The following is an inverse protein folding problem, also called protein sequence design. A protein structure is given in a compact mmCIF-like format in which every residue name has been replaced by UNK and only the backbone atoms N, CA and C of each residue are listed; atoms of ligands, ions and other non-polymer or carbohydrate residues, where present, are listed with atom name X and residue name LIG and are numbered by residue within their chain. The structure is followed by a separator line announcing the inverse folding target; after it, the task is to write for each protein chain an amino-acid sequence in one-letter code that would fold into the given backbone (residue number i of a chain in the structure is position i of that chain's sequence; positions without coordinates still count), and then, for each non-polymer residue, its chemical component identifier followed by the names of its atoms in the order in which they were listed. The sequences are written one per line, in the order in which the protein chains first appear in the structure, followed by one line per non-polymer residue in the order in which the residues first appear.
data_IF_346622861628
#
_entry.id   IF_346622861628
#
_cell.length_a   1.000
_cell.length_b   1.000
_cell.length_c   1.000
_cell.angle_alpha   90.00
_cell.angle_beta   90.00
_cell.angle_gamma   90.00
#
_symmetry.space_group_name_H-M   'P 1'
#
loop_
_entity.id
_entity.type
_entity.pdbx_description
1 polymer ?
#
# COMPACT_ATOMS: atom_id res chain seq x y z
N UNK A 1 -0.38 -9.60 5.76
CA UNK A 1 0.36 -9.60 4.76
C UNK A 1 0.02 -11.42 4.63
N UNK A 2 -1.27 -11.52 2.81
CA UNK A 2 -0.72 -12.71 2.85
C UNK A 2 0.01 -13.06 1.68
N UNK A 3 1.51 -12.73 1.64
CA UNK A 3 2.52 -12.93 0.93
C UNK A 3 1.96 -13.05 -0.43
N UNK A 4 1.84 -11.75 -0.95
CA UNK A 4 1.92 -11.17 -2.21
C UNK A 4 2.60 -10.19 -3.15
N UNK A 5 3.67 -10.07 -2.59
CA UNK A 5 5.15 -9.45 -2.65
C UNK A 5 6.18 -11.18 -3.16
N UNK A 6 6.33 -11.84 -2.31
CA UNK A 6 6.77 -13.44 -2.45
C UNK A 6 6.30 -13.65 -3.43
N UNK A 7 5.21 -14.16 -3.80
CA UNK A 7 4.63 -14.72 -4.97
C UNK A 7 4.92 -14.20 -6.05
N UNK A 8 4.82 -12.66 -6.44
CA UNK A 8 5.58 -11.93 -7.28
C UNK A 8 6.97 -12.15 -7.37
N UNK A 9 7.78 -12.33 -6.57
CA UNK A 9 9.08 -12.71 -6.50
C UNK A 9 9.13 -14.20 -7.21
N UNK A 10 8.26 -15.23 -7.23
CA UNK A 10 8.30 -15.97 -7.20
C UNK A 10 7.91 -16.39 -8.80
N UNK A 11 7.29 -15.70 -8.85
CA UNK A 11 7.11 -15.43 -10.75
C UNK A 11 7.87 -14.75 -11.48
N UNK A 12 8.74 -13.50 -11.04
CA UNK A 12 9.84 -13.10 -11.70
C UNK A 12 10.58 -14.05 -11.46
N UNK A 13 11.13 -15.26 -11.05
CA UNK A 13 12.33 -15.83 -11.10
C UNK A 13 11.58 -17.22 -12.11
N UNK A 14 10.26 -17.48 -11.91
CA UNK A 14 9.96 -18.28 -12.76
C UNK A 14 10.40 -17.88 -14.48
N UNK A 15 10.54 -16.57 -14.66
CA UNK A 15 10.39 -16.03 -15.71
C UNK A 15 11.70 -15.30 -16.02
N UNK A 16 12.74 -15.81 -15.51
CA UNK A 16 14.19 -14.98 -15.09
C UNK A 16 14.74 -14.58 -16.28
N UNK A 17 14.86 -15.29 -17.46
CA UNK A 17 15.63 -14.75 -18.85
C UNK A 17 14.68 -14.26 -19.49
N UNK A 18 13.57 -13.77 -18.93
CA UNK A 18 11.99 -12.77 -19.55
C UNK A 18 12.36 -11.32 -19.20
N UNK A 19 12.20 -10.49 -20.12
CA UNK A 19 12.63 -9.12 -19.77
C UNK A 19 11.40 -8.62 -18.88
N UNK A 20 11.43 -8.38 -18.08
CA UNK A 20 10.38 -7.66 -17.23
C UNK A 20 9.79 -6.41 -16.53
N UNK A 21 9.17 -5.86 -16.67
CA UNK A 21 8.61 -4.67 -15.88
C UNK A 21 7.46 -4.77 -14.45
N UNK A 22 8.20 -3.91 -13.72
CA UNK A 22 7.72 -3.88 -12.21
C UNK A 22 6.92 -2.65 -11.82
N UNK A 23 5.45 -2.35 -11.96
CA UNK A 23 5.27 -0.91 -11.78
C UNK A 23 4.53 -1.01 -10.37
N UNK A 24 4.63 -0.09 -9.76
CA UNK A 24 3.86 0.65 -8.67
C UNK A 24 3.60 1.71 -8.39
N UNK A 25 2.33 2.37 -7.26
CA UNK A 25 1.80 3.50 -7.74
C UNK A 25 2.86 4.64 -6.91
N UNK A 26 3.60 4.43 -6.13
CA UNK A 26 4.83 5.19 -5.74
C UNK A 26 6.11 4.83 -4.83
N UNK A 27 6.79 5.67 -5.42
CA UNK A 27 8.30 5.37 -5.06
C UNK A 27 8.91 4.44 -3.95
N UNK A 28 7.90 4.62 -2.58
CA UNK A 28 8.00 3.86 -1.67
C UNK A 28 7.86 2.45 -1.83
N UNK A 29 6.32 1.90 -2.60
CA UNK A 29 6.04 0.94 -2.86
C UNK A 29 6.92 0.28 -4.40
N UNK A 30 7.08 1.06 -5.02
CA UNK A 30 8.07 0.27 -6.07
C UNK A 30 10.09 0.03 -5.43
N UNK A 31 10.36 0.46 -4.16
CA UNK A 31 11.68 0.60 -4.05
C UNK A 31 11.33 -0.71 -2.85
N UNK A 32 10.15 -0.78 -2.50
CA UNK A 32 9.98 -2.24 -1.74
C UNK A 32 9.92 -3.54 -2.60
N UNK A 33 9.20 -3.15 -3.48
CA UNK A 33 9.03 -4.08 -4.74
C UNK A 33 10.59 -4.63 -5.56
N UNK A 34 11.28 -3.98 -5.53
CA UNK A 34 12.95 -3.75 -6.12
C UNK A 34 13.91 -4.45 -4.71
N UNK A 35 13.39 -4.13 -4.03
CA UNK A 35 14.77 -4.89 -2.77
C UNK A 35 14.01 -6.21 -2.65
N UNK A 36 13.12 -6.86 -2.91
CA UNK A 36 12.10 -8.12 -2.52
C UNK A 36 12.37 -9.14 -3.87
N UNK A 37 12.35 -8.24 -5.15
CA UNK A 37 12.21 -9.22 -6.19
C UNK A 37 13.63 -9.42 -6.85
N UNK A 38 14.11 -10.76 -6.82
CA UNK A 38 16.17 -10.73 -6.98
C UNK A 38 15.98 -11.73 -8.25
N UNK A 39 15.17 -11.48 -9.08
CA UNK A 39 15.29 -11.91 -10.61
C UNK A 39 15.65 -11.04 -11.30
N UNK A 40 16.84 -11.64 -11.95
CA UNK A 40 17.65 -10.53 -13.75
C UNK A 40 16.67 -9.76 -14.97
N UNK A 41 16.90 -9.11 -15.58
CA UNK A 41 16.32 -8.74 -16.51
C UNK A 41 14.72 -8.09 -15.85
N UNK A 42 14.99 -7.39 -15.04
CA UNK A 42 13.81 -6.63 -14.27
C UNK A 42 14.02 -5.25 -14.27
N UNK A 43 12.88 -4.17 -14.58
CA UNK A 43 13.14 -3.04 -14.65
C UNK A 43 11.86 -2.49 -13.55
N UNK A 44 11.96 -1.67 -12.35
CA UNK A 44 11.42 -1.02 -11.93
C UNK A 44 10.78 0.44 -12.02
N UNK A 45 9.75 0.83 -11.79
CA UNK A 45 8.93 2.16 -12.27
C UNK A 45 7.69 2.26 -11.41
N UNK A 46 7.37 3.70 -11.15
CA UNK A 46 5.67 4.08 -10.93
C UNK A 46 5.26 4.36 -12.28
N UNK A 47 4.10 3.90 -12.01
CA UNK A 47 2.87 4.22 -12.68
C UNK A 47 3.24 5.50 -13.37
N UNK A 48 3.41 6.86 -12.83
CA UNK A 48 3.30 7.96 -13.83
C UNK A 48 4.75 7.80 -14.69
N UNK A 49 6.15 7.62 -13.93
CA UNK A 49 7.00 7.37 -14.67
C UNK A 49 7.33 6.85 -16.12
N UNK A 50 6.03 4.93 -16.01
CA UNK A 50 5.87 4.72 -17.06
C UNK A 50 5.00 5.06 -18.29
N UNK A 51 4.01 6.09 -17.73
CA UNK A 51 2.94 6.61 -18.64
C UNK A 51 3.62 8.19 -19.43
N UNK A 52 4.51 8.53 -19.17
CA UNK A 52 5.48 9.54 -19.28
C UNK A 52 6.56 9.53 -20.00
N UNK A 53 6.76 7.63 -19.90
CA UNK A 53 8.25 7.57 -20.83
C UNK A 53 7.93 6.97 -22.25
N UNK A 54 8.25 7.94 -23.58
CA UNK A 54 8.66 7.57 -24.39
C UNK A 54 9.60 6.14 -24.82
N UNK A 55 9.24 4.71 -24.65
CA UNK A 55 9.88 4.22 -25.06
C UNK A 55 9.14 2.73 -25.65
N UNK A 56 9.46 2.21 -26.93
CA UNK A 56 8.99 1.30 -27.11
C UNK A 56 9.65 -0.25 -27.16
N UNK A 57 9.39 -0.22 -25.20
CA UNK A 57 10.12 -1.57 -24.87
C UNK A 57 9.32 -2.69 -24.86
N UNK A 58 9.31 -3.49 -25.95
CA UNK A 58 8.17 -4.78 -25.00
C UNK A 58 8.99 -5.30 -23.93
N UNK A 59 8.19 -6.04 -23.05
CA UNK A 59 8.35 -6.33 -21.84
C UNK A 59 7.50 -8.15 -22.17
N UNK A 60 8.15 -9.56 -21.61
CA UNK A 60 8.03 -10.20 -21.77
C UNK A 60 6.81 -10.73 -20.45
N UNK A 61 6.83 -9.98 -19.24
CA UNK A 61 6.29 -9.87 -18.22
C UNK A 61 6.10 -8.56 -17.82
N UNK A 62 4.64 -8.28 -17.74
CA UNK A 62 4.35 -6.80 -16.51
C UNK A 62 3.88 -7.17 -15.88
N UNK A 63 4.51 -7.09 -14.24
CA UNK A 63 3.43 -6.79 -13.07
C UNK A 63 3.24 -5.64 -12.61
N UNK A 64 2.31 -5.15 -12.27
CA UNK A 64 1.71 -4.16 -11.38
C UNK A 64 0.68 -4.47 -10.56
N UNK A 65 1.54 -3.87 -8.71
CA UNK A 65 1.29 -4.12 -7.74
C UNK A 65 0.36 -3.41 -7.11
N UNK A 66 0.02 -3.00 -6.14
CA UNK A 66 -0.88 -2.44 -5.75
C UNK A 66 -2.21 -1.87 -6.44
N UNK A 67 -2.63 -2.89 -7.29
CA UNK A 67 -3.99 -2.60 -8.12
C UNK A 67 -4.87 -2.04 -7.98
N UNK A 68 -5.33 -2.15 -6.80
CA UNK A 68 -6.56 -1.68 -5.86
C UNK A 68 -6.28 0.30 -5.95
N UNK A 69 -4.87 0.72 -6.08
CA UNK A 69 -5.12 2.46 -6.17
C UNK A 69 -4.88 2.51 -7.11
N UNK A 70 -4.66 2.29 -8.30
CA UNK A 70 -4.78 2.81 -9.70
C UNK A 70 -5.96 3.11 -10.07
N UNK A 71 -6.17 3.79 -11.07
CA UNK A 71 -7.00 4.57 -11.34
C UNK A 71 -7.02 3.96 -12.80
N UNK A 72 -8.49 4.25 -13.61
CA UNK A 72 -9.32 3.67 -14.69
C UNK A 72 -8.15 4.29 -15.60
N UNK A 73 -7.84 6.10 -15.40
CA UNK A 73 -7.39 6.54 -16.64
C UNK A 73 -5.64 6.19 -16.58
N UNK A 74 -5.46 5.67 -15.29
CA UNK A 74 -3.23 5.60 -15.30
C UNK A 74 -3.29 4.17 -15.76
N UNK A 75 -4.43 3.62 -15.85
CA UNK A 75 -4.44 1.65 -16.26
C UNK A 75 -4.33 1.77 -17.44
N UNK A 76 -5.49 2.59 -18.24
CA UNK A 76 -5.40 2.90 -19.41
C UNK A 76 -4.29 2.93 -20.07
N UNK A 77 -3.85 4.53 -20.06
CA UNK A 77 -2.50 4.67 -20.01
C UNK A 77 -1.37 4.08 -20.25
N UNK A 78 -0.87 3.16 -19.01
CA UNK A 78 -0.12 2.46 -18.89
C UNK A 78 -0.11 1.07 -20.03
N UNK A 79 -1.45 0.89 -20.42
CA UNK A 79 -1.34 -0.29 -21.46
C UNK A 79 -1.29 0.05 -22.72
N UNK A 80 -1.82 1.30 -22.99
CA UNK A 80 -1.80 2.50 -24.34
C UNK A 80 0.09 2.38 -24.28
N UNK A 81 1.18 2.79 -23.18
CA UNK A 81 2.18 2.96 -23.73
C UNK A 81 2.92 1.72 -23.16
N UNK A 82 2.35 0.49 -23.30
CA UNK A 82 3.54 -0.49 -22.59
C UNK A 82 2.75 -1.73 -23.11
N UNK A 83 3.73 -2.36 -24.23
CA UNK A 83 3.59 -3.61 -25.00
C UNK A 83 4.29 -4.77 -24.33
N UNK A 84 3.51 -5.37 -23.95
CA UNK A 84 3.07 -6.84 -23.03
C UNK A 84 3.39 -8.33 -23.67
N UNK A 85 3.70 -9.09 -23.18
CA UNK A 85 2.72 -10.50 -23.65
C UNK A 85 2.44 -11.34 -22.55
N UNK A 86 2.54 -11.01 -20.94
CA UNK A 86 1.61 -11.62 -19.83
C UNK A 86 1.72 -10.12 -19.22
N UNK A 87 0.58 -10.31 -18.53
CA UNK A 87 0.10 -8.99 -17.70
C UNK A 87 -0.23 -9.61 -16.71
N UNK A 88 0.30 -9.61 -14.90
CA UNK A 88 -0.01 -9.95 -14.07
C UNK A 88 -0.75 -8.48 -12.84
N UNK A 89 -1.64 -8.68 -12.59
CA UNK A 89 -1.88 -8.08 -11.40
C UNK A 89 -2.07 -8.06 -10.29
N UNK A 90 -1.22 -7.40 -9.26
CA UNK A 90 -1.63 -7.71 -8.02
C UNK A 90 -2.17 -6.96 -7.44
N UNK A 91 -3.45 -7.01 -6.26
CA UNK A 91 -3.31 -6.14 -5.52
C UNK A 91 -4.94 -6.24 -4.35
N UNK A 92 -5.35 -5.74 -3.41
CA UNK A 92 -6.59 -6.24 -2.22
C UNK A 92 -7.68 -5.24 -2.66
N UNK A 93 -8.41 -6.22 -3.22
CA UNK A 93 -9.87 -5.73 -3.02
C UNK A 93 -10.51 -4.62 -1.63
N UNK A 94 -9.96 -5.45 -0.98
CA UNK A 94 -10.75 -5.01 0.33
C UNK A 94 -9.60 -3.59 1.36
N UNK A 95 -8.68 -3.41 0.06
CA UNK A 95 -8.10 -2.05 0.73
C UNK A 95 -8.87 -0.41 0.13
N UNK A 96 -8.42 0.29 0.56
CA UNK A 96 -8.43 1.76 0.00
C UNK A 96 -8.31 1.49 -1.51
N UNK A 97 -9.19 1.79 -2.32
CA UNK A 97 -9.94 2.20 -3.76
C UNK A 97 -9.04 3.34 -4.25
N UNK A 98 -8.80 3.89 -5.40
CA UNK A 98 -8.39 4.94 -5.66
C UNK A 98 -8.49 6.01 -5.58
N UNK A 99 -8.01 7.22 -5.11
CA UNK A 99 -8.47 8.34 -4.80
C UNK A 99 -8.99 9.17 -6.03
N UNK A 100 -8.83 8.51 -7.63
CA UNK A 100 -9.24 9.02 -8.81
C UNK A 100 -10.16 7.96 -9.00
N UNK A 101 -11.40 8.36 -10.09
CA UNK A 101 -12.28 7.23 -10.18
C UNK A 101 -11.84 6.02 -10.87
N UNK A 102 -12.18 5.20 -10.37
CA UNK A 102 -12.03 3.51 -10.64
C UNK A 102 -11.70 2.50 -9.77
N UNK A 103 -12.79 1.53 -10.05
CA UNK A 103 -13.09 0.24 -9.33
C UNK A 103 -12.52 -1.09 -10.25
N UNK A 104 -12.13 -0.58 -11.68
CA UNK A 104 -11.30 -1.42 -12.44
C UNK A 104 -10.77 -2.68 -12.04
N UNK A 105 -10.29 -2.67 -10.87
CA UNK A 105 -9.41 -4.08 -10.15
C UNK A 105 -10.59 -4.95 -9.71
N UNK A 106 -11.40 -4.40 -8.63
CA UNK A 106 -12.75 -5.30 -8.26
C UNK A 106 -13.83 -5.27 -9.22
N UNK A 107 -13.48 -5.32 -10.62
CA UNK A 107 -14.51 -5.28 -11.35
C UNK A 107 -14.08 -6.43 -12.69
N UNK A 108 -12.65 -6.51 -13.26
CA UNK A 108 -11.66 -7.04 -13.75
C UNK A 108 -12.19 -8.75 -13.28
N UNK A 109 -12.49 -8.69 -12.18
CA UNK A 109 -12.59 -10.36 -11.84
C UNK A 109 -13.85 -11.14 -12.41
N UNK A 110 -14.80 -10.52 -13.03
CA UNK A 110 -16.34 -10.34 -13.39
C UNK A 110 -15.82 -10.63 -15.20
N UNK A 111 -14.88 -10.76 -15.91
CA UNK A 111 -14.59 -10.54 -17.22
C UNK A 111 -13.37 -11.60 -17.70
N UNK A 112 -12.37 -12.21 -16.66
CA UNK A 112 -11.20 -12.60 -17.10
C UNK A 112 -11.76 -14.39 -16.15
N UNK A 113 -11.44 -15.55 -17.30
CA UNK A 113 -11.30 -16.95 -17.08
C UNK A 113 -11.40 -16.95 -15.07
N UNK A 114 -11.83 -17.58 -14.44
CA UNK A 114 -11.62 -17.79 -12.64
C UNK A 114 -10.19 -18.75 -12.85
N UNK A 115 -10.19 -19.58 -13.72
CA UNK A 115 -8.13 -20.28 -13.82
C UNK A 115 -7.21 -19.21 -14.12
N UNK A 116 -7.50 -17.47 -14.28
CA UNK A 116 -6.49 -16.84 -14.11
C UNK A 116 -6.61 -16.00 -12.61
N UNK A 117 -7.68 -16.29 -11.90
CA UNK A 117 -7.35 -15.51 -10.59
C UNK A 117 -7.05 -16.63 -9.20
N UNK A 118 -5.96 -15.77 -8.81
CA UNK A 118 -5.61 -16.47 -7.51
C UNK A 118 -5.31 -15.67 -6.69
N UNK A 119 -6.31 -16.59 -5.71
CA UNK A 119 -6.88 -15.68 -4.07
C UNK A 119 -5.87 -16.22 -2.52
N UNK A 120 -5.02 -15.38 -2.25
CA UNK A 120 -4.04 -15.73 -1.67
C UNK A 120 -4.70 -15.42 0.30
N UNK A 121 -5.11 -16.46 0.83
CA UNK A 121 -6.18 -16.47 2.05
C UNK A 121 -5.26 -16.27 3.37
N UNK A 122 -4.25 -16.83 3.26
CA UNK A 122 -3.45 -17.65 4.35
C UNK A 122 -2.76 -16.01 4.72
N UNK A 123 -2.64 -15.77 6.06
CA UNK A 123 -2.17 -14.27 6.41
C UNK A 123 -0.75 -15.05 7.22
N UNK A 124 0.28 -14.89 6.84
CA UNK A 124 1.76 -14.73 7.36
C UNK A 124 2.19 -13.66 8.18
N UNK A 125 2.11 -12.81 8.56
CA UNK A 125 2.20 -11.64 9.01
C UNK A 125 2.04 -11.18 10.09
N UNK A 126 0.53 -10.94 10.77
CA UNK A 126 -0.17 -11.15 11.94
C UNK A 126 -0.19 -13.09 12.39
N UNK A 127 0.11 -13.03 13.57
CA UNK A 127 0.09 -14.05 14.69
C UNK A 127 -1.19 -14.00 15.59
N UNK A 128 -1.27 -12.86 16.00
CA UNK A 128 -2.21 -12.66 16.88
C UNK A 128 -3.82 -12.52 16.60
N UNK A 129 -4.23 -13.86 17.16
CA UNK A 129 -5.65 -14.17 16.59
C UNK A 129 -6.39 -13.57 16.85
N UNK A 130 -6.28 -12.53 17.98
CA UNK A 130 -7.79 -11.37 18.41
C UNK A 130 -7.62 -10.36 17.20
N UNK A 131 -6.20 -10.17 16.72
CA UNK A 131 -6.39 -9.62 15.58
C UNK A 131 -6.65 -9.73 14.54
N UNK A 132 -6.25 -11.11 14.10
CA UNK A 132 -6.93 -11.86 12.79
C UNK A 132 -8.76 -11.65 13.10
N UNK A 133 -8.58 -11.62 14.06
CA UNK A 133 -10.32 -12.07 14.48
C UNK A 133 -11.38 -10.31 13.82
N UNK A 134 -10.42 -9.80 14.89
CA UNK A 134 -10.82 -8.17 14.19
C UNK A 134 -11.29 -7.77 12.77
N UNK A 135 -9.96 -7.95 12.50
CA UNK A 135 -9.33 -7.71 10.90
C UNK A 135 -10.56 -8.97 10.00
N UNK A 136 -11.16 -9.93 10.63
CA UNK A 136 -11.90 -10.26 9.64
C UNK A 136 -13.24 -10.17 9.48
N UNK A 137 -13.80 -9.73 11.01
CA UNK A 137 -14.85 -8.87 11.09
C UNK A 137 -15.00 -7.59 10.46
N UNK A 138 -14.26 -6.89 10.56
CA UNK A 138 -14.02 -4.99 9.52
C UNK A 138 -14.06 -5.64 8.19
N UNK A 139 -13.45 -6.92 7.73
CA UNK A 139 -13.24 -7.15 6.20
C UNK A 139 -14.88 -7.69 5.91
N UNK A 140 -15.54 -7.80 6.38
CA UNK A 140 -16.94 -8.89 6.64
C UNK A 140 -17.90 -7.63 6.76
N UNK A 141 -17.80 -6.47 7.26
CA UNK A 141 -18.27 -4.86 7.42
C UNK A 141 -19.60 -5.71 8.46
N UNK A 142 -19.13 -6.20 9.82
CA UNK A 142 -19.92 -6.85 10.73
C UNK A 142 -20.40 -6.00 11.65
N UNK A 143 -21.83 -6.14 11.94
CA UNK A 143 -22.62 -4.65 12.92
C UNK A 143 -22.02 -4.55 13.81
N UNK A 144 -21.04 -5.14 15.00
CA UNK A 144 -20.41 -5.69 16.14
C UNK A 144 -18.73 -4.53 15.87
N UNK A 145 -18.67 -4.52 15.05
CA UNK A 145 -17.13 -3.84 15.25
C UNK A 145 -16.89 -3.36 16.17
N UNK A 146 -17.66 -1.99 16.86
CA UNK A 146 -17.55 -0.78 17.42
C UNK A 146 -17.72 -1.59 18.99
N UNK A 147 -18.55 -2.34 19.39
CA UNK A 147 -18.40 -3.01 20.64
C UNK A 147 -16.98 -4.02 20.73
N UNK A 148 -16.67 -5.04 19.45
CA UNK A 148 -15.51 -5.16 19.87
C UNK A 148 -14.17 -5.10 20.16
N UNK A 149 -14.16 -3.45 19.12
CA UNK A 149 -12.56 -2.52 19.70
C UNK A 149 -13.09 -2.27 21.09
N UNK A 150 -13.71 -2.14 21.45
CA UNK A 150 -14.27 -0.74 22.71
C UNK A 150 -14.08 -2.59 23.92
N UNK A 151 -14.19 -3.68 23.57
CA UNK A 151 -14.19 -4.80 24.85
C UNK A 151 -12.97 -4.92 24.55
N UNK A 152 -12.44 -5.26 23.71
CA UNK A 152 -10.72 -5.84 23.33
C UNK A 152 -9.35 -4.57 23.29
N UNK A 153 -9.79 -3.16 23.96
CA UNK A 153 -8.69 -2.47 23.53
C UNK A 153 -8.40 -1.79 22.79
N UNK A 154 -9.07 -1.83 22.09
CA UNK A 154 -8.53 -1.08 20.32
C UNK A 154 -9.16 0.26 20.00
N UNK A 155 -10.28 0.51 21.34
CA UNK A 155 -10.94 1.92 20.98
C UNK A 155 -10.27 2.43 22.61
N UNK A 156 -10.42 4.14 23.14
CA UNK A 156 -9.85 4.63 23.72
C UNK A 156 -10.16 6.14 23.62
N UNK A 157 -10.56 6.53 25.06
CA UNK A 157 -10.84 8.20 24.61
C UNK A 157 -9.78 8.89 24.64
N UNK A 158 -9.51 9.65 23.80
CA UNK A 158 -8.31 10.50 22.97
C UNK A 158 -7.81 11.52 24.74
N UNK A 159 -6.77 10.98 25.17
CA UNK A 159 -6.10 12.08 26.39
C UNK A 159 -4.61 12.05 25.70
N UNK A 160 -3.91 12.92 26.75
CA UNK A 160 -2.53 12.78 26.85
C UNK A 160 -1.78 11.32 26.70
N UNK A 161 -2.45 10.16 27.12
CA UNK A 161 -1.62 9.25 27.35
C UNK A 161 -1.30 8.61 25.68
N UNK A 162 -2.05 9.32 24.64
CA UNK A 162 -1.60 9.01 23.33
C UNK A 162 -0.36 9.69 22.87
N UNK A 163 0.37 10.57 23.89
CA UNK A 163 1.90 11.43 23.58
C UNK A 163 2.89 10.98 24.32
N UNK A 164 1.86 9.71 25.46
CA UNK A 164 3.55 9.06 25.95
C UNK A 164 3.86 8.23 25.38
N UNK A 165 5.10 8.27 24.69
CA UNK A 165 5.54 6.64 24.29
C UNK A 165 5.85 5.91 24.90
N UNK A 166 5.00 4.97 24.11
CA UNK A 166 5.24 3.43 24.78
C UNK A 166 6.37 2.19 24.25
N UNK A 167 6.94 3.01 23.20
CA UNK A 167 8.18 1.93 22.58
C UNK A 167 8.80 2.91 22.16
N UNK A 168 9.75 2.29 20.96
CA UNK A 168 10.78 2.86 20.05
C UNK A 168 9.89 2.97 18.60
N UNK A 169 9.03 2.38 18.08
CA UNK A 169 8.50 2.36 16.89
C UNK A 169 7.09 2.17 16.56
N UNK A 170 6.26 3.90 17.62
CA UNK A 170 4.56 4.03 16.89
C UNK A 170 5.02 4.92 15.84
N UNK A 171 3.90 4.79 15.13
CA UNK A 171 3.03 5.51 14.34
C UNK A 171 2.03 5.61 14.57
N UNK A 172 1.27 7.35 14.34
CA UNK A 172 0.05 7.63 14.54
C UNK A 172 -0.80 7.89 12.94
N UNK A 173 -1.08 7.50 12.93
CA UNK A 173 -2.37 7.40 11.76
C UNK A 173 -2.98 8.43 11.88
N UNK A 174 -3.12 9.34 11.08
CA UNK A 174 -3.99 10.56 10.91
C UNK A 174 -5.38 10.65 9.74
N UNK A 175 -6.57 10.68 9.36
CA UNK A 175 -7.17 10.65 8.47
C UNK A 175 -7.55 11.95 7.64
N UNK A 176 -6.94 13.04 8.13
CA UNK A 176 -6.80 14.38 7.94
C UNK A 176 -5.65 15.28 7.94
N UNK A 177 -5.18 16.09 7.50
CA UNK A 177 -4.62 16.87 7.72
C UNK A 177 -4.96 18.00 8.38
N UNK A 178 -5.78 18.67 8.37
CA UNK A 178 -6.19 19.48 9.65
C UNK A 178 -7.55 19.06 10.25
N UNK A 179 -7.58 20.07 11.16
CA UNK A 179 -8.73 19.71 12.43
C UNK A 179 -7.77 19.14 13.80
N UNK A 180 -8.59 19.21 14.73
CA UNK A 180 -8.15 18.58 15.87
C UNK A 180 -7.39 17.57 15.79
N UNK A 181 -7.68 16.40 15.18
CA UNK A 181 -6.94 15.02 15.37
C UNK A 181 -5.98 14.70 13.84
N UNK A 182 -6.31 15.96 13.29
CA UNK A 182 -5.55 16.06 11.76
C UNK A 182 -3.80 16.08 11.84
N UNK A 183 -2.86 15.47 11.01
CA UNK A 183 -1.97 15.25 11.20
C UNK A 183 -0.94 16.97 11.50
N UNK A 184 -1.40 17.78 10.98
CA UNK A 184 -0.46 18.84 11.17
C UNK A 184 -0.53 19.25 12.60
N UNK A 185 -2.02 19.32 13.58
CA UNK A 185 -1.88 19.17 14.78
C UNK A 185 -1.32 18.87 15.81
N UNK A 186 -1.73 17.36 15.10
CA UNK A 186 -0.75 16.10 16.35
C UNK A 186 0.52 16.27 15.78
N UNK A 187 1.48 16.37 14.58
CA UNK A 187 2.65 17.31 14.69
C UNK A 187 3.04 18.50 15.54
N UNK A 188 2.37 19.04 15.39
CA UNK A 188 2.61 20.57 16.38
C UNK A 188 2.57 20.29 17.83
N UNK A 189 1.94 19.70 18.08
CA UNK A 189 1.34 19.04 19.58
C UNK A 189 3.08 18.19 19.74
N UNK A 190 3.21 17.23 19.41
CA UNK A 190 4.53 16.11 19.95
C UNK A 190 5.44 17.09 19.51
N UNK A 191 6.08 18.34 18.61
CA UNK A 191 6.62 18.85 18.44
C UNK A 191 7.02 20.02 19.83
N UNK A 192 5.71 20.41 20.35
CA UNK A 192 5.57 21.36 21.45
C UNK A 192 6.30 20.75 22.48
N UNK A 193 6.14 19.14 22.57
CA UNK A 193 6.24 18.75 24.15
C UNK A 193 7.50 18.02 23.96
N UNK A 194 8.39 18.10 22.85
CA UNK A 194 9.92 18.11 22.41
C UNK A 194 11.19 18.85 23.31
N UNK A 195 11.82 18.81 24.33
CA UNK A 195 12.81 19.61 24.20
C UNK A 195 13.72 20.08 23.41
N UNK A 196 13.97 19.29 22.19
CA UNK A 196 15.01 18.91 21.38
C UNK A 196 15.06 20.60 20.52
N UNK A 197 16.23 20.97 19.91
CA UNK A 197 16.56 22.04 18.92
C UNK A 197 15.55 21.42 18.16
N UNK A 198 15.08 23.64 17.78
CA UNK A 198 13.73 22.95 16.44
C UNK A 198 14.74 23.90 15.16
N UNK A 199 14.58 23.05 14.05
CA UNK A 199 14.71 23.40 12.74
C UNK A 199 14.11 24.03 12.05
N UNK A 200 13.65 25.26 11.54
CA UNK A 200 13.02 26.08 10.47
C UNK A 200 13.01 25.83 8.84
N UNK A 201 12.67 24.69 8.59
CA UNK A 201 12.67 24.87 7.06
C UNK A 201 11.34 25.23 6.14
N UNK A 202 11.31 26.67 5.72
CA UNK A 202 9.97 27.02 5.15
C UNK A 202 9.29 27.06 6.42
N UNK A 203 7.71 27.24 5.93
CA UNK A 203 7.00 27.06 6.76
C UNK A 203 6.78 26.01 8.07
N UNK A 204 7.61 25.17 7.74
CA UNK A 204 7.96 23.72 8.65
C UNK A 204 8.67 23.68 10.11
N UNK A 205 8.97 23.68 10.75
CA UNK A 205 9.13 22.86 12.37
C UNK A 205 9.56 21.50 12.05
N UNK A 206 10.81 21.20 12.61
CA UNK A 206 11.54 19.71 12.06
C UNK A 206 12.67 20.00 13.94
N UNK A 207 11.98 19.00 14.19
CA UNK A 207 13.08 18.38 15.12
C UNK A 207 13.82 16.84 15.06
N UNK A 208 14.33 16.93 15.99
CA UNK A 208 15.73 15.55 15.70
C UNK A 208 14.90 14.66 16.24
N UNK A 209 14.25 13.72 15.02
CA UNK A 209 13.77 12.36 15.73
C UNK A 209 12.38 12.65 15.43
N UNK A 210 11.79 13.86 14.66
CA UNK A 210 10.48 13.78 13.76
C UNK A 210 10.05 12.55 12.89
#
# INVERSE_FOLDING_TARGET
GTGKSTMVNYIANFFNDKTKLFLAHTNPAKDNLQRKVTSQNSTFRTINSQIYKNSDLVFDLVVIDECSTVSNADLLKVLEKTTFKLLVLVGDVYQIESIQFGNWFSLIRSFIPPTAIFELTTPYRAKNEMLLSFWSKVRNIEDDIAEFMVKNGYSTVLDNSLFEAQGHDEIILCLNYDGLYGINNINRFLQGSSPRPAIIWRDTTYKIDD
#
